data_IF_409958720491
#
_entry.id   IF_409958720491
#
_cell.length_a   1.000
_cell.length_b   1.000
_cell.length_c   1.000
_cell.angle_alpha   90.00
_cell.angle_beta   90.00
_cell.angle_gamma   90.00
#
_symmetry.space_group_name_H-M   'P 1'
#
loop_
_entity.id
_entity.type
_entity.pdbx_description
1 polymer ?
#
# COMPACT_ATOMS: atom_id res chain seq x y z
N UNK A 1 3.62 -5.86 0.78
CA UNK A 1 3.84 -5.15 2.08
C UNK A 1 3.18 -6.30 3.11
N UNK A 2 2.93 -7.72 3.13
CA UNK A 2 2.98 -8.38 4.50
C UNK A 2 4.36 -8.95 4.95
N UNK A 3 5.20 -8.77 3.86
CA UNK A 3 6.73 -8.76 4.49
C UNK A 3 7.17 -7.95 5.19
N UNK A 4 6.28 -6.58 5.50
CA UNK A 4 6.61 -5.31 6.64
C UNK A 4 6.11 -5.59 7.93
N UNK A 5 5.22 -6.34 7.98
CA UNK A 5 4.84 -6.56 9.21
C UNK A 5 2.89 -7.21 9.22
N UNK A 6 2.02 -7.20 9.84
CA UNK A 6 0.96 -7.07 10.08
C UNK A 6 0.47 -6.45 9.38
N UNK A 7 -0.67 -6.34 8.46
CA UNK A 7 -1.51 -5.53 7.84
C UNK A 7 -3.04 -5.57 8.82
N UNK A 8 -3.22 -4.96 9.38
CA UNK A 8 -4.83 -5.13 9.81
C UNK A 8 -5.61 -4.44 8.74
N UNK A 9 -5.61 -3.65 8.10
CA UNK A 9 -6.49 -3.41 6.86
C UNK A 9 -5.59 -2.68 4.91
N UNK A 10 -6.19 -3.33 4.21
CA UNK A 10 -5.97 -2.58 2.94
C UNK A 10 -7.46 -1.92 2.63
N UNK A 11 -7.03 -0.69 2.42
CA UNK A 11 -8.64 -0.21 1.42
C UNK A 11 -8.27 0.62 -0.14
N UNK A 12 -8.18 -0.20 -0.86
CA UNK A 12 -7.94 0.17 -2.59
C UNK A 12 -9.22 1.45 -2.91
N UNK A 13 -8.59 2.38 -2.95
CA UNK A 13 -9.69 3.38 -3.74
C UNK A 13 -9.65 3.17 -5.40
N UNK A 14 -10.88 2.43 -5.58
CA UNK A 14 -11.61 2.80 -7.17
C UNK A 14 -12.13 4.15 -7.80
N UNK A 15 -12.41 4.12 -8.16
CA UNK A 15 -13.35 5.43 -9.15
C UNK A 15 -14.65 4.21 -9.13
N UNK A 16 -15.95 5.00 -8.47
CA UNK A 16 -17.02 4.26 -8.30
C UNK A 16 -17.81 4.40 -9.74
N UNK A 17 -17.49 5.11 -10.64
CA UNK A 17 -18.03 5.60 -11.91
C UNK A 17 -17.26 4.40 -12.74
N UNK A 18 -16.20 4.56 -13.20
CA UNK A 18 -15.14 4.13 -14.01
C UNK A 18 -14.56 2.75 -13.74
N UNK A 19 -14.96 1.93 -12.42
CA UNK A 19 -14.24 1.33 -11.80
C UNK A 19 -12.75 0.83 -11.29
N UNK A 20 -11.95 1.77 -12.84
CA UNK A 20 -10.75 2.19 -12.56
C UNK A 20 -9.99 2.35 -11.36
N UNK A 21 -8.83 2.03 -11.12
CA UNK A 21 -7.74 2.28 -9.63
C UNK A 21 -7.42 3.44 -9.67
N UNK A 22 -7.63 4.62 -8.93
CA UNK A 22 -7.47 5.71 -8.81
C UNK A 22 -5.79 5.37 -8.50
N UNK A 23 -4.84 4.76 -8.37
CA UNK A 23 -3.41 4.90 -8.18
C UNK A 23 -3.18 4.37 -7.01
N UNK A 24 -4.19 4.99 -5.69
CA UNK A 24 -3.75 4.97 -4.35
C UNK A 24 -4.54 3.94 -3.85
N UNK A 25 -3.77 3.51 -2.79
CA UNK A 25 -4.45 2.65 -2.11
C UNK A 25 -4.22 3.31 -0.46
N UNK A 26 -5.01 2.96 0.71
CA UNK A 26 -4.60 2.97 2.04
C UNK A 26 -3.89 2.26 3.13
N UNK A 27 -2.98 1.73 3.51
CA UNK A 27 -2.66 0.66 3.87
C UNK A 27 -2.99 1.04 5.91
N UNK A 28 -3.75 -0.05 6.50
CA UNK A 28 -3.07 0.83 7.96
C UNK A 28 -2.18 -0.85 8.64
N UNK A 29 -1.44 -0.78 9.07
CA UNK A 29 -0.38 -1.49 10.13
C UNK A 29 -1.02 -1.62 11.40
N UNK A 30 -1.03 -3.02 11.99
CA UNK A 30 -1.26 -3.02 14.13
C UNK A 30 -0.05 -2.28 14.58
N UNK A 31 1.19 -2.19 13.82
CA UNK A 31 2.72 -1.68 14.27
C UNK A 31 3.33 -0.52 14.24
N UNK A 32 3.93 0.57 15.06
CA UNK A 32 4.69 1.37 13.81
C UNK A 32 5.93 1.05 13.71
N UNK A 33 6.71 0.05 13.85
CA UNK A 33 7.36 -0.87 13.20
C UNK A 33 7.34 -1.38 11.71
N UNK A 34 6.49 -2.00 11.77
CA UNK A 34 5.77 -2.08 10.16
C UNK A 34 5.74 -0.81 8.97
N UNK A 35 5.16 0.10 10.00
CA UNK A 35 5.06 1.72 9.18
C UNK A 35 6.55 1.86 8.72
N UNK A 36 7.86 1.93 9.29
CA UNK A 36 9.09 1.98 8.91
C UNK A 36 9.53 1.10 7.89
N UNK A 37 9.12 0.14 8.22
CA UNK A 37 9.20 -1.35 6.75
C UNK A 37 8.82 -0.84 5.39
N UNK A 38 7.68 -0.93 5.86
CA UNK A 38 7.14 -0.14 4.61
C UNK A 38 7.25 0.95 3.98
N UNK A 39 7.81 2.18 4.96
CA UNK A 39 8.73 3.34 3.86
C UNK A 39 9.68 2.82 3.69
N UNK A 40 10.65 1.80 4.19
CA UNK A 40 11.83 1.81 3.27
C UNK A 40 11.48 0.75 1.71
N UNK A 41 10.27 -0.13 1.59
CA UNK A 41 10.21 0.01 0.13
C UNK A 41 9.66 0.84 -0.24
N UNK A 42 9.25 2.05 -0.03
CA UNK A 42 9.14 3.35 -1.02
C UNK A 42 10.09 3.07 -1.98
N UNK A 43 9.67 3.19 -3.43
CA UNK A 43 10.16 3.29 -4.44
C UNK A 43 10.03 2.14 -5.49
N UNK A 44 9.98 0.84 -4.33
CA UNK A 44 9.99 -0.35 -5.13
C UNK A 44 9.62 -0.70 -5.86
N UNK A 45 9.38 -0.99 -7.31
CA UNK A 45 8.94 -1.95 -8.15
C UNK A 45 7.89 -2.95 -7.31
N UNK A 46 5.96 -2.70 -7.86
CA UNK A 46 5.21 -3.37 -7.65
C UNK A 46 4.44 -3.30 -8.57
N UNK A 47 4.18 -4.87 -9.42
CA UNK A 47 3.47 -4.89 -10.78
C UNK A 47 3.65 -3.92 -11.42
N UNK A 48 4.86 -3.90 -11.79
CA UNK A 48 6.04 -3.43 -12.75
C UNK A 48 5.54 -1.92 -12.74
N UNK A 49 5.08 -0.92 -11.93
CA UNK A 49 5.05 0.06 -11.62
C UNK A 49 5.53 0.39 -10.22
N UNK A 50 6.64 1.77 -10.23
CA UNK A 50 6.97 2.27 -8.60
C UNK A 50 5.66 2.43 -7.91
N UNK A 51 5.78 2.13 -6.63
CA UNK A 51 4.76 2.41 -5.00
C UNK A 51 5.64 4.00 -4.46
N UNK A 52 4.85 4.37 -4.38
CA UNK A 52 5.10 5.59 -3.01
C UNK A 52 4.46 5.18 -2.13
N UNK A 53 4.89 5.18 -0.99
CA UNK A 53 4.21 4.41 0.23
C UNK A 53 4.07 5.51 1.33
#
# INVERSE_FOLDING_TARGET
FEQCGVIMRTKFLRDKFSGKSKGFAYIRFSDVVSIELALKLNESLFCGRQIEV
#
